data_IF_999977349835
#
_entry.id   IF_999977349835
#
_cell.length_a   1.000
_cell.length_b   1.000
_cell.length_c   1.000
_cell.angle_alpha   90.00
_cell.angle_beta   90.00
_cell.angle_gamma   90.00
#
_symmetry.space_group_name_H-M   'P 1'
#
loop_
_entity.id
_entity.type
_entity.pdbx_description
1 polymer ?
#
# COMPACT_ATOMS: atom_id res chain seq x y z
N UNK A 1 12.80 -5.18 31.35
CA UNK A 1 12.77 -4.75 30.04
C UNK A 1 11.12 -4.03 30.42
N UNK A 2 10.80 -3.00 30.13
CA UNK A 2 9.47 -2.32 30.74
C UNK A 2 8.93 -2.48 29.46
N UNK A 3 7.84 -3.01 30.15
CA UNK A 3 6.99 -3.01 28.88
C UNK A 3 6.05 -1.27 28.84
N UNK A 4 6.11 -1.17 27.49
CA UNK A 4 5.47 0.04 26.88
C UNK A 4 4.18 -0.09 26.98
N UNK A 5 3.10 1.09 27.44
CA UNK A 5 1.80 0.61 27.33
C UNK A 5 1.38 1.86 26.33
N UNK A 6 0.17 1.70 26.04
CA UNK A 6 -0.29 2.38 24.69
C UNK A 6 -0.41 3.95 25.38
N UNK A 7 -0.29 4.30 25.97
CA UNK A 7 0.20 5.47 26.43
C UNK A 7 1.79 6.02 26.19
N UNK A 8 1.97 5.12 26.52
CA UNK A 8 3.82 5.89 26.09
C UNK A 8 3.97 5.42 24.62
N UNK A 9 3.28 4.71 23.63
CA UNK A 9 3.43 4.35 22.29
C UNK A 9 2.36 5.77 21.99
N UNK A 10 1.34 5.99 22.13
CA UNK A 10 0.94 7.68 21.85
C UNK A 10 2.14 8.93 21.83
N UNK A 11 2.54 8.77 23.11
CA UNK A 11 3.46 9.60 23.55
C UNK A 11 4.46 9.88 22.31
N UNK A 12 4.72 8.32 22.75
CA UNK A 12 6.26 8.54 21.27
C UNK A 12 6.15 8.69 19.89
N UNK A 13 5.05 8.75 19.68
CA UNK A 13 4.35 8.96 18.29
C UNK A 13 4.31 10.39 18.03
N UNK A 14 3.87 11.25 19.13
CA UNK A 14 3.29 12.64 19.51
C UNK A 14 4.55 13.33 19.53
N UNK A 15 5.87 12.66 20.22
CA UNK A 15 7.49 12.98 20.12
C UNK A 15 7.46 13.54 18.65
N UNK A 16 6.99 12.32 17.84
CA UNK A 16 7.89 12.01 16.07
C UNK A 16 6.16 13.38 15.31
N UNK A 17 5.47 13.95 16.09
CA UNK A 17 5.02 15.04 15.21
C UNK A 17 3.89 14.00 14.34
N UNK A 18 3.09 12.61 15.34
CA UNK A 18 2.30 12.12 14.63
C UNK A 18 1.19 11.95 15.84
N UNK A 19 0.14 12.70 14.77
CA UNK A 19 -1.31 12.68 15.71
C UNK A 19 -2.04 11.71 16.30
N UNK A 20 -1.46 10.95 16.39
CA UNK A 20 -1.74 9.15 16.80
C UNK A 20 -2.81 9.30 18.18
N UNK A 21 -3.92 8.58 18.46
CA UNK A 21 -4.77 8.42 19.18
C UNK A 21 -5.11 7.21 20.09
N UNK A 22 -5.17 6.91 21.13
CA UNK A 22 -5.49 5.94 21.39
C UNK A 22 -7.43 6.08 21.82
N UNK A 23 -7.61 4.74 20.82
CA UNK A 23 -9.15 4.08 21.12
C UNK A 23 -9.23 3.07 21.33
N UNK A 24 -10.49 3.02 22.73
CA UNK A 24 -11.13 1.64 22.67
C UNK A 24 -12.28 1.43 21.64
N UNK A 25 -12.27 0.05 21.41
CA UNK A 25 -12.79 -0.52 20.22
C UNK A 25 -13.09 -1.71 21.45
N UNK A 26 -14.16 -2.67 20.44
CA UNK A 26 -14.42 -4.07 20.31
C UNK A 26 -13.16 -4.90 20.63
N UNK A 27 -12.36 -4.75 20.07
CA UNK A 27 -10.40 -5.24 19.63
C UNK A 27 -10.02 -5.09 20.46
N UNK A 28 -9.93 -3.96 21.74
CA UNK A 28 -9.35 -3.81 22.74
C UNK A 28 -8.81 -2.36 22.86
N UNK A 29 -7.60 -2.28 23.49
CA UNK A 29 -6.59 -0.94 23.22
C UNK A 29 -6.02 -0.71 21.96
N UNK A 30 -6.49 0.11 21.12
CA UNK A 30 -6.22 0.41 19.86
C UNK A 30 -5.21 1.58 19.48
N UNK A 31 -3.77 1.91 18.85
CA UNK A 31 -3.62 3.60 18.67
C UNK A 31 -3.70 3.15 17.44
N UNK A 32 -4.58 4.35 16.77
CA UNK A 32 -4.54 4.72 15.86
C UNK A 32 -3.35 5.77 14.89
N UNK A 33 -2.93 5.57 14.35
CA UNK A 33 -2.12 6.22 13.54
C UNK A 33 -2.30 6.66 12.37
N UNK A 34 -2.52 8.13 12.33
CA UNK A 34 -2.85 8.75 11.17
C UNK A 34 -1.73 8.41 9.91
N UNK A 35 -1.56 8.74 9.14
CA UNK A 35 -0.50 8.44 7.55
C UNK A 35 -1.18 9.38 6.31
N UNK A 36 -0.27 10.25 6.40
CA UNK A 36 -0.14 11.25 5.30
C UNK A 36 -0.71 12.67 5.89
N UNK A 37 -0.48 13.88 5.08
CA UNK A 37 -1.14 15.27 5.49
C UNK A 37 -2.74 15.50 5.44
N UNK A 38 -2.81 16.09 6.93
CA UNK A 38 -4.03 15.77 7.26
C UNK A 38 -4.70 17.48 6.33
N UNK A 39 -6.10 17.12 6.30
CA UNK A 39 -6.79 18.12 5.82
C UNK A 39 -8.64 18.31 5.77
N UNK A 40 -8.56 19.76 6.36
CA UNK A 40 -9.72 20.34 7.08
C UNK A 40 -11.12 20.29 5.81
N UNK A 41 -11.82 19.67 6.27
CA UNK A 41 -12.89 19.05 5.52
C UNK A 41 -14.70 19.15 6.18
N UNK A 42 -14.93 19.95 5.93
CA UNK A 42 -16.18 20.58 6.73
C UNK A 42 -16.17 21.14 8.50
N UNK A 43 -15.17 21.59 8.32
CA UNK A 43 -14.65 21.63 10.35
C UNK A 43 -13.85 20.25 11.40
N UNK A 44 -13.82 19.17 9.81
CA UNK A 44 -13.25 17.81 10.48
C UNK A 44 -11.88 17.79 9.88
N UNK A 45 -10.81 17.11 10.88
CA UNK A 45 -9.37 16.87 10.47
C UNK A 45 -9.73 15.31 9.46
N UNK A 46 -9.40 15.42 8.16
CA UNK A 46 -9.49 13.87 7.70
C UNK A 46 -7.79 13.61 7.43
N UNK A 47 -7.63 12.42 7.34
CA UNK A 47 -6.10 12.08 6.90
C UNK A 47 -6.42 10.61 5.52
N UNK A 48 -5.26 10.84 4.78
CA UNK A 48 -5.36 10.21 3.40
C UNK A 48 -5.91 8.73 3.70
N UNK A 49 -4.83 8.34 4.70
CA UNK A 49 -4.87 6.80 5.09
C UNK A 49 -4.57 6.77 7.05
N UNK A 50 -4.72 5.64 7.33
CA UNK A 50 -4.14 5.37 8.91
C UNK A 50 -3.99 4.09 8.89
N UNK A 51 -3.51 3.74 9.85
CA UNK A 51 -3.02 2.06 10.12
C UNK A 51 -3.30 2.27 11.91
N UNK A 52 -3.60 0.92 12.57
CA UNK A 52 -3.80 0.39 13.52
C UNK A 52 -2.73 -0.40 14.19
N UNK A 53 -2.22 0.05 15.36
CA UNK A 53 -1.89 -0.85 16.67
C UNK A 53 -2.57 -1.61 17.19
N UNK A 54 -2.96 -2.90 16.84
CA UNK A 54 -3.62 -3.38 17.45
C UNK A 54 -2.95 -4.65 18.44
N UNK A 55 -3.13 -4.54 19.84
CA UNK A 55 -2.83 -5.79 20.74
C UNK A 55 -3.31 -7.15 20.50
N UNK A 56 -2.52 -8.11 20.34
CA UNK A 56 -2.27 -9.74 19.69
C UNK A 56 -1.62 -10.62 21.30
N UNK A 57 -2.88 -11.12 21.30
CA UNK A 57 -2.09 -12.21 22.56
C UNK A 57 -1.51 -11.14 23.63
N UNK A 58 -0.74 -11.46 24.94
CA UNK A 58 -0.23 -10.93 25.79
C UNK A 58 0.97 -10.31 25.63
N UNK A 59 1.64 -10.03 24.11
CA UNK A 59 2.84 -10.15 24.17
C UNK A 59 3.54 -9.59 22.75
N UNK A 60 2.32 -9.74 21.86
CA UNK A 60 2.43 -9.46 20.61
C UNK A 60 1.41 -8.11 19.88
N UNK A 61 2.08 -7.50 18.85
CA UNK A 61 0.79 -6.53 18.31
C UNK A 61 0.99 -6.40 16.68
N UNK A 62 -0.26 -6.39 16.06
CA UNK A 62 -0.60 -5.98 15.06
C UNK A 62 -0.42 -4.31 14.51
N UNK A 63 0.59 -4.53 13.17
CA UNK A 63 0.00 -2.99 12.79
C UNK A 63 -0.50 -3.35 11.25
N UNK A 64 -1.90 -2.52 11.81
CA UNK A 64 -2.92 -3.04 10.66
C UNK A 64 -3.51 -2.36 9.99
N UNK A 65 -3.27 -2.18 8.17
CA UNK A 65 -3.60 -1.11 7.11
C UNK A 65 -4.79 -1.60 6.47
N UNK A 66 -5.45 -0.93 6.09
CA UNK A 66 -6.50 -0.99 5.07
C UNK A 66 -6.14 -0.31 3.93
N UNK A 67 -5.74 -1.58 2.47
CA UNK A 67 -5.51 -1.28 1.30
C UNK A 67 -6.27 -1.10 0.70
N UNK A 68 -7.09 -0.26 0.02
CA UNK A 68 -8.62 -0.42 -0.43
C UNK A 68 -9.62 -1.34 -0.20
N UNK A 69 -9.92 -2.06 -0.61
CA UNK A 69 -10.56 -3.78 0.55
C UNK A 69 -9.94 -4.38 0.48
N UNK A 70 -8.50 -4.52 1.16
CA UNK A 70 -7.83 -5.58 2.06
C UNK A 70 -7.60 -5.56 2.67
N UNK A 71 -7.59 -5.91 4.07
CA UNK A 71 -6.55 -5.69 5.48
C UNK A 71 -5.08 -6.46 5.32
N UNK A 72 -3.94 -5.21 5.24
CA UNK A 72 -2.86 -5.90 5.45
C UNK A 72 -2.45 -5.76 7.01
N UNK A 73 -1.64 -7.22 7.68
CA UNK A 73 -1.35 -7.34 9.20
C UNK A 73 0.00 -7.73 9.04
N UNK A 74 0.61 -6.76 9.82
CA UNK A 74 2.56 -7.23 10.05
C UNK A 74 2.49 -7.49 11.86
N UNK A 75 2.78 -8.46 12.26
CA UNK A 75 2.73 -9.43 13.70
C UNK A 75 4.42 -8.59 14.08
N UNK A 76 4.28 -7.78 15.23
CA UNK A 76 5.60 -7.75 15.98
C UNK A 76 5.49 -8.50 17.37
N UNK A 77 6.73 -8.86 17.76
CA UNK A 77 6.38 -9.70 19.22
C UNK A 77 6.57 -8.32 20.41
N UNK A 78 6.25 -7.43 20.27
CA UNK A 78 6.44 -6.06 21.22
C UNK A 78 5.72 -4.88 20.38
N UNK A 79 5.31 -3.95 21.30
CA UNK A 79 4.45 -2.70 20.63
C UNK A 79 5.98 -1.83 20.34
N UNK A 80 7.08 -1.97 21.18
CA UNK A 80 8.13 -0.48 20.57
C UNK A 80 8.31 -0.59 18.99
N UNK A 81 8.59 -2.35 18.89
CA UNK A 81 9.05 -2.62 17.46
C UNK A 81 7.70 -2.09 16.03
N UNK A 82 6.42 -2.60 16.40
CA UNK A 82 5.15 -2.20 16.39
C UNK A 82 5.05 -0.46 15.93
N UNK A 83 5.56 0.03 16.99
CA UNK A 83 5.61 1.48 17.13
C UNK A 83 6.93 2.53 15.78
N UNK A 84 7.74 1.51 15.96
CA UNK A 84 9.22 1.60 15.21
C UNK A 84 8.86 1.58 14.28
N UNK A 85 7.61 0.42 13.05
CA UNK A 85 7.52 0.09 12.05
C UNK A 85 6.66 1.30 11.48
N UNK A 86 5.58 2.00 12.10
CA UNK A 86 4.64 2.62 12.26
C UNK A 86 4.93 4.32 12.08
N UNK A 87 6.13 4.30 13.13
CA UNK A 87 7.22 5.43 11.94
C UNK A 87 7.91 5.74 10.98
N UNK A 88 8.58 4.42 10.24
CA UNK A 88 8.79 4.36 9.19
C UNK A 88 7.98 4.33 8.01
N UNK A 89 6.95 3.89 8.49
CA UNK A 89 5.35 3.80 7.56
C UNK A 89 4.84 4.97 7.32
N UNK A 90 5.00 5.92 8.42
CA UNK A 90 4.41 7.54 8.46
C UNK A 90 5.39 8.65 7.61
N UNK A 91 6.72 8.26 7.00
CA UNK A 91 7.65 8.95 6.51
C UNK A 91 7.00 8.37 5.22
N UNK A 92 7.07 7.25 5.32
CA UNK A 92 6.60 6.70 3.74
C UNK A 92 5.49 7.63 3.01
N UNK A 93 4.22 8.16 3.89
CA UNK A 93 3.67 8.48 3.17
C UNK A 93 3.75 10.57 3.49
N UNK A 94 4.63 10.65 4.36
CA UNK A 94 5.25 12.24 3.95
C UNK A 94 5.64 12.78 2.83
N UNK A 95 5.43 12.23 1.59
CA UNK A 95 5.32 12.40 0.49
C UNK A 95 6.07 13.95 -0.05
N UNK A 96 7.19 14.53 -0.27
CA UNK A 96 7.33 16.44 -0.16
C UNK A 96 8.24 16.73 -1.40
N UNK A 97 7.55 17.54 -2.32
CA UNK A 97 8.11 18.29 -3.63
C UNK A 97 7.85 19.79 -3.37
N UNK A 98 9.01 20.20 -3.92
CA UNK A 98 8.70 21.73 -4.05
C UNK A 98 7.83 22.70 -5.36
N UNK A 99 7.14 23.70 -4.84
CA UNK A 99 6.37 23.77 -5.69
C UNK A 99 6.34 24.70 -6.98
N UNK A 100 5.85 23.65 -7.89
CA UNK A 100 5.56 24.56 -9.13
C UNK A 100 5.74 26.18 -8.95
N UNK A 101 4.88 26.48 -8.35
CA UNK A 101 3.89 27.93 -8.79
C UNK A 101 4.90 29.02 -7.74
N UNK A 102 5.43 28.46 -6.00
CA UNK A 102 6.30 29.43 -5.56
C UNK A 102 7.68 29.00 -4.72
N UNK A 103 7.87 27.77 -5.19
CA UNK A 103 9.27 27.05 -4.90
C UNK A 103 8.85 26.92 -3.30
N UNK A 104 8.33 26.69 -2.60
CA UNK A 104 7.87 26.13 -1.29
C UNK A 104 7.65 25.31 -1.39
N UNK A 105 7.39 24.44 -0.08
CA UNK A 105 7.22 22.83 0.08
C UNK A 105 5.59 22.29 -0.44
N UNK A 106 6.00 21.56 -1.24
CA UNK A 106 4.49 20.99 -1.36
C UNK A 106 4.17 19.49 -0.93
N UNK A 107 3.34 18.77 -0.37
CA UNK A 107 2.87 17.69 -0.13
C UNK A 107 2.61 16.56 -1.50
N UNK A 108 2.89 15.78 -1.45
CA UNK A 108 2.43 15.20 -1.97
C UNK A 108 1.89 13.61 -1.93
N UNK A 109 0.71 13.29 -2.65
CA UNK A 109 -0.49 12.53 -2.28
C UNK A 109 -0.52 12.02 -3.37
N UNK A 110 -0.27 10.53 -3.57
CA UNK A 110 -0.73 9.53 -4.69
C UNK A 110 -1.32 8.31 -4.28
N UNK A 111 -1.59 7.40 -4.77
CA UNK A 111 -1.72 6.11 -5.38
C UNK A 111 -2.43 5.37 -6.67
N UNK A 112 -2.53 4.62 -7.11
CA UNK A 112 -2.84 3.37 -7.59
C UNK A 112 -4.49 2.93 -7.92
N UNK A 113 -5.04 2.31 -8.59
CA UNK A 113 -6.28 1.74 -8.23
C UNK A 113 -6.87 0.84 -9.72
N UNK A 114 -7.34 -0.49 -9.53
CA UNK A 114 -7.84 -1.06 -10.21
C UNK A 114 -9.18 -1.50 -10.33
N UNK A 115 -9.73 -0.36 -11.22
CA UNK A 115 -11.54 -0.52 -11.70
C UNK A 115 -11.64 -1.03 -12.87
N UNK A 116 -12.55 -2.14 -12.84
CA UNK A 116 -12.76 -2.71 -14.37
C UNK A 116 -11.72 -2.95 -15.31
N UNK A 117 -10.85 -3.17 -14.68
CA UNK A 117 -10.01 -4.26 -15.27
C UNK A 117 -8.73 -3.14 -16.55
N UNK A 118 -9.04 -1.76 -15.74
CA UNK A 118 -7.98 -0.51 -16.22
C UNK A 118 -7.06 -0.05 -15.28
N UNK A 119 -5.75 0.17 -15.25
CA UNK A 119 -4.94 1.15 -14.24
C UNK A 119 -5.83 2.27 -13.94
N UNK A 120 -6.03 2.93 -12.92
CA UNK A 120 -5.43 4.46 -12.69
C UNK A 120 -4.46 4.75 -11.62
N UNK A 121 -3.91 5.82 -11.46
CA UNK A 121 -3.43 6.23 -10.99
C UNK A 121 -3.89 7.91 -10.53
N UNK A 122 -3.68 8.56 -9.43
CA UNK A 122 -4.05 10.32 -8.97
C UNK A 122 -2.56 10.41 -8.16
N UNK A 123 -2.29 11.25 -8.31
CA UNK A 123 -1.08 12.33 -7.96
C UNK A 123 -1.94 13.32 -7.91
N UNK A 124 -2.02 14.26 -6.05
CA UNK A 124 -2.16 15.61 -5.68
C UNK A 124 -1.11 16.04 -5.10
N UNK A 125 -1.36 17.20 -5.23
CA UNK A 125 -0.44 18.53 -4.76
C UNK A 125 -0.94 19.02 -4.06
N UNK A 126 -0.30 19.70 -2.98
CA UNK A 126 -0.50 20.51 -1.66
C UNK A 126 0.49 21.64 -1.29
N UNK A 127 0.19 22.63 -1.63
CA UNK A 127 1.54 23.58 -1.27
C UNK A 127 0.81 24.64 0.27
N UNK A 128 1.62 24.44 1.34
CA UNK A 128 0.96 24.94 2.69
C UNK A 128 1.72 27.01 2.67
N UNK A 129 2.19 26.68 1.38
CA UNK A 129 3.01 28.35 1.74
C UNK A 129 2.09 29.28 0.30
N UNK A 130 1.51 28.79 -0.61
CA UNK A 130 0.82 29.56 -1.72
C UNK A 130 -0.43 29.35 -1.71
N UNK A 131 -0.86 27.79 -1.23
CA UNK A 131 -1.83 27.52 -1.17
C UNK A 131 -2.45 26.82 -2.75
N UNK A 132 -1.54 26.83 -3.37
CA UNK A 132 -1.04 26.25 -4.71
C UNK A 132 -1.85 24.90 -4.85
N UNK A 133 -2.48 24.36 -5.45
CA UNK A 133 -3.25 22.65 -5.67
C UNK A 133 -2.96 21.88 -6.56
N UNK A 134 -2.34 21.21 -7.40
CA UNK A 134 -2.83 20.14 -8.29
C UNK A 134 -3.11 18.80 -8.16
N UNK A 135 -4.46 18.30 -8.95
CA UNK A 135 -4.46 16.96 -9.50
C UNK A 135 -4.16 16.57 -10.25
N UNK A 136 -3.70 15.26 -10.96
CA UNK A 136 -3.11 14.46 -12.19
C UNK A 136 -3.88 13.27 -11.93
N UNK A 137 -4.51 12.60 -12.82
CA UNK A 137 -4.56 11.38 -13.34
C UNK A 137 -4.02 10.50 -14.39
N UNK A 138 -3.32 9.59 -14.21
CA UNK A 138 -3.15 8.76 -15.27
C UNK A 138 -3.59 7.43 -15.61
N UNK A 139 -3.68 7.07 -16.96
CA UNK A 139 -4.13 5.80 -16.99
C UNK A 139 -3.26 4.32 -17.26
N UNK A 140 -2.21 4.05 -16.82
CA UNK A 140 -1.19 3.13 -16.44
C UNK A 140 -0.43 3.76 -15.16
N UNK A 141 0.55 2.42 -15.41
CA UNK A 141 1.45 2.31 -13.27
C UNK A 141 1.89 3.74 -13.51
N UNK A 142 2.01 4.06 -12.37
CA UNK A 142 2.61 4.74 -11.27
C UNK A 142 4.05 5.55 -12.35
N UNK A 143 4.36 6.44 -12.22
CA UNK A 143 5.86 6.76 -12.06
C UNK A 143 7.00 6.30 -11.25
N UNK A 144 7.76 5.80 -11.85
CA UNK A 144 8.84 4.47 -10.86
C UNK A 144 9.22 5.02 -9.73
N UNK A 145 9.32 6.25 -9.62
CA UNK A 145 9.54 6.58 -8.23
C UNK A 145 8.43 6.73 -7.73
N UNK A 146 7.36 6.72 -7.69
CA UNK A 146 6.08 7.08 -6.72
C UNK A 146 5.88 5.22 -6.78
N UNK A 147 6.12 4.29 -7.46
CA UNK A 147 5.65 2.90 -7.85
C UNK A 147 6.71 2.19 -6.31
N UNK A 148 8.04 2.71 -5.92
CA UNK A 148 9.14 2.38 -5.30
C UNK A 148 8.48 2.18 -4.12
N UNK A 149 7.49 4.07 -3.86
CA UNK A 149 7.19 4.58 -2.40
C UNK A 149 5.91 3.60 -2.31
N UNK A 150 5.01 2.89 -3.14
CA UNK A 150 3.89 2.52 -2.78
C UNK A 150 4.31 1.33 -2.77
N UNK A 151 5.07 0.17 -3.30
CA UNK A 151 6.16 -0.90 -3.00
C UNK A 151 6.28 -1.24 -1.39
N UNK A 152 7.02 0.04 -0.66
CA UNK A 152 7.46 0.35 0.17
C UNK A 152 6.54 0.52 1.77
N UNK A 153 5.60 1.05 0.75
CA UNK A 153 4.06 1.24 1.89
C UNK A 153 3.22 0.52 2.40
N UNK A 154 3.05 -0.37 0.89
CA UNK A 154 2.20 -1.66 0.91
C UNK A 154 3.00 -3.06 0.93
N UNK A 155 3.78 -3.24 1.07
CA UNK A 155 4.73 -4.58 0.23
C UNK A 155 4.35 -4.43 -1.12
N UNK A 156 4.96 -5.45 -1.32
CA UNK A 156 5.28 -6.31 -2.77
C UNK A 156 3.79 -7.65 -2.66
N UNK A 157 2.57 -7.77 -3.98
CA UNK A 157 2.33 -8.69 -3.82
C UNK A 157 2.60 -9.52 -5.58
N UNK A 158 2.01 -10.63 -5.01
CA UNK A 158 2.56 -11.59 -5.99
C UNK A 158 1.40 -12.28 -6.86
N UNK A 159 1.40 -12.42 -7.97
CA UNK A 159 0.37 -13.78 -8.77
C UNK A 159 0.51 -15.15 -9.41
N UNK A 160 0.14 -15.89 -8.52
CA UNK A 160 0.77 -17.66 -8.51
C UNK A 160 -0.39 -18.10 -9.58
N UNK A 161 -0.28 -19.13 -9.65
CA UNK A 161 -1.15 -19.94 -11.05
C UNK A 161 -0.35 -21.16 -10.54
N UNK A 162 -2.14 -22.34 -10.96
CA UNK A 162 -1.57 -23.70 -10.95
C UNK A 162 -0.73 -23.94 -12.35
N UNK A 163 -0.17 -25.59 -12.37
CA UNK A 163 0.66 -25.31 -13.61
C UNK A 163 -0.01 -26.16 -15.29
N UNK A 164 -1.97 -26.17 -14.89
CA UNK A 164 -2.34 -26.77 -16.22
C UNK A 164 -3.19 -25.53 -16.60
N UNK A 165 -2.77 -25.43 -17.96
CA UNK A 165 -3.16 -24.28 -18.62
C UNK A 165 -3.74 -24.72 -19.90
N UNK A 166 -4.86 -24.42 -20.44
CA UNK A 166 -4.81 -24.45 -22.09
C UNK A 166 -4.07 -23.62 -22.98
N UNK A 167 -3.88 -23.86 -24.20
CA UNK A 167 -3.63 -23.34 -25.13
C UNK A 167 -3.99 -21.88 -25.16
N UNK A 168 -4.97 -21.50 -24.85
CA UNK A 168 -5.78 -20.54 -25.07
C UNK A 168 -5.58 -19.49 -23.94
N UNK A 169 -5.62 -19.89 -22.64
CA UNK A 169 -4.78 -19.19 -21.34
C UNK A 169 -3.28 -19.13 -21.39
N UNK A 170 -2.39 -20.15 -21.65
CA UNK A 170 -1.15 -19.70 -22.45
C UNK A 170 -1.08 -18.83 -23.25
N UNK A 171 -1.56 -18.56 -24.07
CA UNK A 171 -1.74 -16.99 -25.27
C UNK A 171 -2.26 -15.98 -24.55
N UNK A 172 -2.98 -15.67 -23.45
CA UNK A 172 -3.27 -14.84 -22.53
C UNK A 172 -2.61 -14.46 -21.60
N UNK A 173 -1.86 -15.19 -21.06
CA UNK A 173 -0.77 -15.20 -20.15
C UNK A 173 0.47 -14.43 -20.93
N UNK A 174 0.64 -15.03 -21.93
CA UNK A 174 1.56 -14.19 -22.63
C UNK A 174 1.56 -13.05 -23.16
N UNK A 175 0.08 -12.85 -23.70
CA UNK A 175 0.03 -11.38 -24.28
C UNK A 175 -0.04 -10.51 -23.16
N UNK A 176 -0.56 -10.70 -22.25
CA UNK A 176 -1.14 -9.75 -20.86
C UNK A 176 0.18 -9.56 -20.06
N UNK A 177 1.73 -10.36 -20.56
CA UNK A 177 3.12 -10.27 -19.61
C UNK A 177 3.49 -9.90 -20.67
N UNK A 178 3.37 -9.70 -21.97
CA UNK A 178 4.06 -9.11 -23.08
C UNK A 178 5.65 -9.71 -23.63
N UNK A 179 5.25 -11.06 -23.02
CA UNK A 179 6.03 -12.07 -23.09
C UNK A 179 6.61 -12.70 -24.44
N UNK A 180 8.00 -13.00 -25.00
CA UNK A 180 8.48 -13.70 -25.65
C UNK A 180 8.14 -14.98 -25.75
N UNK A 181 8.59 -15.77 -26.94
CA UNK A 181 8.60 -17.60 -26.76
C UNK A 181 9.63 -18.15 -26.08
N UNK A 182 11.08 -17.03 -25.96
CA UNK A 182 11.40 -18.24 -25.03
C UNK A 182 11.20 -17.53 -23.67
N UNK A 183 10.83 -16.17 -22.99
CA UNK A 183 10.37 -16.15 -22.03
C UNK A 183 9.22 -16.80 -21.67
N UNK A 184 7.99 -16.84 -21.97
CA UNK A 184 6.84 -17.79 -21.81
C UNK A 184 7.65 -19.51 -21.50
N UNK A 185 8.57 -20.15 -22.62
CA UNK A 185 9.20 -21.50 -22.47
C UNK A 185 9.90 -21.17 -20.79
N UNK A 186 10.46 -20.72 -20.63
CA UNK A 186 10.84 -20.30 -19.01
C UNK A 186 10.07 -20.02 -18.39
N UNK A 187 9.10 -19.44 -18.60
CA UNK A 187 7.82 -19.51 -16.97
C UNK A 187 7.13 -20.81 -16.96
N UNK A 188 6.65 -21.57 -18.08
CA UNK A 188 6.37 -22.51 -17.96
C UNK A 188 7.17 -23.76 -17.27
N UNK A 189 8.25 -23.48 -17.26
CA UNK A 189 9.38 -24.57 -16.38
C UNK A 189 9.01 -24.40 -14.62
N UNK A 190 8.64 -23.00 -14.49
CA UNK A 190 8.61 -22.66 -13.49
C UNK A 190 7.32 -22.60 -12.29
N UNK A 191 6.21 -23.42 -13.24
CA UNK A 191 5.12 -23.63 -12.67
C UNK A 191 4.97 -24.78 -12.27
N UNK A 192 3.71 -25.09 -11.12
CA UNK A 192 3.13 -23.92 -10.22
C UNK A 192 3.71 -23.00 -9.69
N UNK A 193 3.36 -21.59 -9.77
CA UNK A 193 4.68 -20.81 -9.26
C UNK A 193 3.80 -19.13 -9.42
N UNK A 194 4.89 -18.35 -9.48
CA UNK A 194 4.67 -16.79 -9.52
C UNK A 194 4.70 -16.54 -11.03
N UNK A 195 3.56 -16.01 -11.28
CA UNK A 195 3.27 -15.38 -12.99
C UNK A 195 4.27 -13.87 -12.73
N UNK A 196 3.86 -12.63 -11.82
CA UNK A 196 4.35 -11.36 -11.73
C UNK A 196 4.05 -11.31 -10.22
N UNK A 197 4.91 -10.37 -10.12
CA UNK A 197 5.39 -9.75 -9.08
C UNK A 197 5.23 -7.99 -9.47
N UNK A 198 4.48 -7.28 -7.95
CA UNK A 198 4.47 -6.01 -8.33
C UNK A 198 3.52 -5.33 -6.90
N UNK A 199 3.43 -3.93 -7.13
CA UNK A 199 1.82 -3.64 -6.55
C UNK A 199 0.51 -4.20 -6.52
N UNK A 200 -0.22 -3.75 -5.29
CA UNK A 200 -1.50 -4.62 -5.02
C UNK A 200 -2.37 -4.30 -6.59
N UNK A 201 -1.93 -2.98 -6.80
CA UNK A 201 -3.16 -2.91 -8.07
C UNK A 201 -2.80 -2.91 -9.40
N UNK A 202 -1.66 -3.16 -9.55
CA UNK A 202 -0.49 -4.25 -10.55
C UNK A 202 -0.97 -5.46 -10.97
N UNK A 203 -1.06 -6.00 -9.61
CA UNK A 203 -1.09 -7.84 -9.67
C UNK A 203 -2.65 -7.68 -9.56
N UNK A 204 -3.45 -7.34 -8.92
CA UNK A 204 -5.49 -6.95 -9.54
C UNK A 204 -5.32 -6.82 -10.63
N UNK A 205 -4.96 -5.54 -11.48
CA UNK A 205 -5.46 -5.55 -12.82
C UNK A 205 -4.79 -7.21 -13.60
N UNK A 206 -3.80 -7.55 -13.25
CA UNK A 206 -3.54 -8.77 -13.82
C UNK A 206 -4.15 -9.92 -13.73
N UNK A 207 -4.63 -10.25 -12.51
CA UNK A 207 -5.63 -11.08 -11.78
C UNK A 207 -6.75 -11.07 -12.48
N UNK A 208 -7.90 -9.91 -12.81
CA UNK A 208 -8.82 -9.86 -13.95
C UNK A 208 -8.65 -9.83 -14.78
N UNK A 209 -7.58 -9.23 -15.21
CA UNK A 209 -7.67 -9.51 -17.16
C UNK A 209 -7.44 -11.32 -17.37
N UNK A 210 -6.12 -11.95 -16.91
CA UNK A 210 -6.53 -13.34 -16.47
C UNK A 210 -7.76 -14.26 -16.46
N UNK A 211 -8.63 -13.37 -15.56
CA UNK A 211 -9.60 -14.28 -14.88
C UNK A 211 -10.67 -14.59 -16.62
N UNK A 212 -10.59 -13.24 -16.87
CA UNK A 212 -11.44 -13.13 -18.51
C UNK A 212 -10.97 -13.95 -19.60
N UNK A 213 -10.23 -14.76 -19.31
CA UNK A 213 -9.72 -15.39 -20.19
C UNK A 213 -9.89 -17.17 -19.31
N UNK A 214 -10.08 -17.17 -18.57
CA UNK A 214 -10.28 -18.16 -17.54
C UNK A 214 -9.21 -19.17 -16.87
N UNK A 215 -7.94 -17.95 -16.57
CA UNK A 215 -6.61 -18.59 -16.22
C UNK A 215 -6.97 -18.55 -14.58
N UNK A 216 -6.92 -19.67 -13.58
CA UNK A 216 -7.20 -19.77 -12.10
C UNK A 216 -5.62 -19.30 -11.72
N UNK A 217 -5.94 -18.00 -10.90
CA UNK A 217 -4.96 -17.54 -10.22
C UNK A 217 -4.98 -16.70 -8.77
N UNK A 218 -4.17 -16.95 -8.12
CA UNK A 218 -4.19 -16.36 -6.44
C UNK A 218 -3.14 -15.31 -6.50
N UNK A 219 -3.51 -14.88 -5.27
CA UNK A 219 -3.04 -13.18 -4.80
C UNK A 219 -2.58 -13.26 -3.46
N UNK A 220 -0.75 -13.14 -3.71
CA UNK A 220 -0.28 -13.64 -2.44
C UNK A 220 0.61 -12.06 -1.77
N UNK A 221 0.40 -12.08 -0.41
CA UNK A 221 1.49 -10.68 -0.27
C UNK A 221 2.34 -11.60 -0.27
N UNK A 222 3.94 -10.81 -0.96
CA UNK A 222 5.46 -11.37 -1.05
C UNK A 222 5.90 -10.89 0.13
N UNK A 223 6.64 -12.83 0.88
CA UNK A 223 7.27 -12.24 2.17
C UNK A 223 8.57 -11.77 1.93
#
# INVERSE_FOLDING_TARGET
>A
MRLISHIDAVEELLRHGIAAERREWSLGDTVMVPLGAAFEHSGTVVFSSVAWLVPNSRDAWDLVQMLSQRERRRRFSSLELAVAEALELTKLYDCMGACSACGGVEHLSFGEWCGLGQMTYWIATSCGTCGACSEADGGDSLPEELREIELRRHGTWRLTTSAEHSPRAWSAIRAELALGLPELAALKRTLPGELFRGTLAEVSRLQARLARAHVQTELHEAV
#
